data_IF_093143453829
#
_entry.id   IF_093143453829
#
_cell.length_a   1.000
_cell.length_b   1.000
_cell.length_c   1.000
_cell.angle_alpha   90.00
_cell.angle_beta   90.00
_cell.angle_gamma   90.00
#
_symmetry.space_group_name_H-M   'P 1'
#
loop_
_entity.id
_entity.type
_entity.pdbx_description
1 polymer ?
#
# COMPACT_ATOMS: atom_id res chain seq x y z
N UNK A 1 16.57 13.31 20.80
CA UNK A 1 16.74 13.95 19.82
C UNK A 1 16.26 13.53 18.13
N UNK A 2 14.66 13.39 18.08
CA UNK A 2 13.81 12.86 17.27
C UNK A 2 14.15 13.51 15.86
N UNK A 3 14.87 13.16 14.91
CA UNK A 3 14.81 13.60 13.56
C UNK A 3 13.28 13.44 13.09
N UNK A 4 12.06 14.44 12.96
CA UNK A 4 11.21 14.33 12.01
C UNK A 4 11.54 13.90 10.82
N UNK A 5 11.41 13.12 10.60
CA UNK A 5 11.86 12.70 8.52
C UNK A 5 10.81 13.80 7.74
N UNK A 6 10.53 14.73 7.50
CA UNK A 6 10.00 15.27 6.66
C UNK A 6 11.14 14.65 5.33
N UNK A 7 11.48 12.82 4.94
CA UNK A 7 11.50 13.08 4.06
C UNK A 7 11.08 13.54 2.80
N UNK A 8 12.02 13.90 1.88
CA UNK A 8 11.45 14.67 0.73
C UNK A 8 10.31 13.50 0.19
N UNK A 9 9.21 14.60 -0.69
CA UNK A 9 7.82 13.65 -0.88
C UNK A 9 8.14 13.01 -2.04
N UNK A 10 8.91 11.27 -2.28
CA UNK A 10 8.76 10.65 -3.05
C UNK A 10 7.86 10.63 -3.50
N UNK A 11 8.44 10.97 -5.16
CA UNK A 11 7.42 10.97 -6.04
C UNK A 11 7.38 8.99 -6.55
N UNK A 12 5.90 8.65 -6.34
CA UNK A 12 5.68 7.54 -6.48
C UNK A 12 5.96 6.79 -7.80
N UNK A 13 6.39 5.21 -8.13
CA UNK A 13 6.68 5.09 -9.58
C UNK A 13 6.56 3.72 -9.70
N UNK A 14 5.78 3.26 -10.40
CA UNK A 14 5.73 2.01 -10.92
C UNK A 14 5.13 1.20 -12.32
N UNK A 15 6.07 0.60 -13.14
CA UNK A 15 4.87 -0.20 -14.12
C UNK A 15 4.07 0.20 -14.16
N UNK A 16 3.39 0.38 -15.37
CA UNK A 16 1.99 0.53 -15.56
C UNK A 16 1.27 0.82 -14.72
N UNK A 17 1.46 2.01 -13.89
CA UNK A 17 0.94 3.06 -13.22
C UNK A 17 1.08 4.55 -12.96
N UNK A 18 0.12 5.18 -12.70
CA UNK A 18 0.09 6.69 -13.20
C UNK A 18 -1.20 6.95 -12.47
N UNK A 19 -0.20 8.31 -11.69
CA UNK A 19 -1.25 9.19 -10.93
C UNK A 19 -1.81 10.05 -11.92
N UNK A 20 -3.17 10.80 -11.06
CA UNK A 20 -3.75 11.99 -11.46
C UNK A 20 -2.43 13.12 -12.37
N UNK A 21 -2.53 13.44 -13.54
CA UNK A 21 -1.61 14.61 -13.94
C UNK A 21 -1.27 15.84 -12.95
N UNK A 22 -1.95 16.23 -12.12
CA UNK A 22 -1.77 17.38 -11.49
C UNK A 22 -1.04 17.01 -9.96
N UNK A 23 -1.03 15.52 -10.01
CA UNK A 23 0.15 15.20 -8.77
C UNK A 23 1.32 15.11 -8.91
N UNK A 24 2.20 15.79 -9.93
CA UNK A 24 3.71 15.77 -9.88
C UNK A 24 3.96 17.61 -9.55
N UNK A 25 2.85 18.92 -10.36
CA UNK A 25 2.66 19.99 -9.94
C UNK A 25 2.54 20.23 -8.50
N UNK A 26 1.56 19.21 -7.88
CA UNK A 26 1.04 19.58 -6.36
C UNK A 26 2.37 19.25 -5.80
N UNK A 27 3.33 18.00 -5.69
CA UNK A 27 4.32 17.66 -4.92
C UNK A 27 5.40 18.47 -5.46
N UNK A 28 5.38 19.23 -6.30
CA UNK A 28 6.77 20.37 -6.81
C UNK A 28 6.07 21.77 -5.93
N UNK A 29 5.00 21.99 -5.46
CA UNK A 29 4.34 22.89 -5.15
C UNK A 29 4.50 22.61 -3.82
N UNK A 30 4.25 21.83 -2.72
CA UNK A 30 4.52 21.22 -1.58
C UNK A 30 6.00 21.41 -0.99
N UNK A 31 6.99 20.48 -2.07
CA UNK A 31 8.73 20.41 -1.72
C UNK A 31 8.93 22.48 -1.79
N UNK A 32 8.51 23.02 -2.95
CA UNK A 32 8.92 24.42 -2.62
C UNK A 32 8.80 25.06 -0.89
N UNK A 33 7.55 24.39 -0.34
CA UNK A 33 7.02 25.35 0.51
C UNK A 33 7.83 24.40 1.75
N UNK A 34 8.54 23.54 1.87
CA UNK A 34 9.10 22.87 2.93
C UNK A 34 10.47 23.27 2.71
N UNK A 35 10.71 23.42 1.42
CA UNK A 35 12.18 23.81 1.39
C UNK A 35 12.35 25.39 1.86
N UNK A 36 11.86 26.16 2.63
CA UNK A 36 11.64 27.45 3.62
C UNK A 36 12.29 27.00 5.02
N UNK A 37 13.31 27.29 5.29
CA UNK A 37 13.78 26.94 6.69
C UNK A 37 13.86 27.16 7.92
N UNK A 38 12.39 27.87 7.79
CA UNK A 38 11.81 28.00 9.23
C UNK A 38 9.82 27.79 8.59
N UNK A 39 9.35 27.08 9.24
CA UNK A 39 7.82 27.21 9.83
C UNK A 39 7.18 28.42 10.06
N UNK A 40 8.27 29.31 10.86
CA UNK A 40 7.65 30.60 11.26
C UNK A 40 7.13 31.41 9.67
N UNK A 41 8.19 31.03 8.72
CA UNK A 41 8.41 32.16 7.75
C UNK A 41 7.21 31.88 6.33
N UNK A 42 6.43 30.89 6.93
CA UNK A 42 5.36 30.45 6.18
C UNK A 42 4.03 31.24 6.31
N UNK A 43 3.55 31.48 5.16
CA UNK A 43 2.48 32.60 5.27
C UNK A 43 1.34 31.70 5.38
N UNK A 44 0.03 32.49 5.88
CA UNK A 44 -0.78 31.76 6.51
C UNK A 44 -1.61 30.74 5.07
N UNK A 45 -1.57 31.32 3.56
CA UNK A 45 -2.45 30.56 3.02
C UNK A 45 -1.49 29.28 3.36
N UNK A 46 -0.24 28.99 2.82
CA UNK A 46 1.26 28.04 2.73
C UNK A 46 1.15 26.89 4.27
N UNK A 47 0.58 27.16 5.42
CA UNK A 47 0.28 26.65 6.14
C UNK A 47 -1.25 25.99 6.56
N UNK A 48 -2.39 26.94 5.65
CA UNK A 48 -3.71 26.26 5.61
C UNK A 48 -3.41 24.82 4.25
N UNK A 49 -2.83 25.32 3.21
CA UNK A 49 -2.39 24.34 1.96
C UNK A 49 -1.41 23.27 2.71
N UNK A 50 -0.10 23.28 3.59
CA UNK A 50 -0.16 21.89 4.80
C UNK A 50 -1.38 21.26 5.11
N UNK A 51 -1.97 21.68 5.72
CA UNK A 51 -3.28 20.87 6.53
C UNK A 51 -4.28 20.54 5.51
N UNK A 52 -4.29 20.53 3.84
CA UNK A 52 -5.13 19.89 3.17
C UNK A 52 -4.92 18.49 2.90
N UNK A 53 -6.58 17.90 2.64
CA UNK A 53 -6.49 16.90 2.79
C UNK A 53 -5.50 16.03 1.83
N UNK A 54 -5.39 16.61 0.77
CA UNK A 54 -4.17 16.45 -0.49
C UNK A 54 -2.97 16.29 -0.26
N UNK A 55 -2.77 17.79 0.48
CA UNK A 55 -1.47 17.94 0.59
C UNK A 55 -0.80 16.80 1.67
N UNK A 56 -1.30 16.39 3.08
CA UNK A 56 -1.52 15.62 4.26
C UNK A 56 -0.90 13.81 2.86
N UNK A 57 -1.94 13.74 2.24
CA UNK A 57 -1.71 12.57 1.00
C UNK A 57 -0.49 12.14 0.64
N UNK A 58 -0.04 13.47 0.23
CA UNK A 58 1.08 13.33 -1.12
C UNK A 58 2.29 13.49 -0.19
N UNK A 59 1.99 14.02 0.92
CA UNK A 59 3.37 14.50 1.86
C UNK A 59 3.82 13.05 2.60
N UNK A 60 2.63 11.78 2.41
CA UNK A 60 2.48 10.70 3.16
C UNK A 60 3.74 9.60 2.10
N UNK A 61 3.61 10.24 0.84
CA UNK A 61 4.29 9.72 -0.52
C UNK A 61 3.54 8.77 -0.77
N UNK A 62 2.21 8.92 -0.99
CA UNK A 62 0.93 8.10 -1.19
C UNK A 62 0.84 9.03 -2.80
N UNK A 63 0.68 7.46 -3.94
CA UNK A 63 0.45 7.81 -5.32
C UNK A 63 -1.37 9.06 -5.17
N UNK A 64 -1.39 9.84 -5.84
CA UNK A 64 -2.53 10.60 -6.12
C UNK A 64 -3.67 9.60 -7.35
N UNK A 65 -4.42 9.44 -7.31
CA UNK A 65 -5.23 8.73 -8.51
C UNK A 65 -7.26 8.85 -7.72
N UNK A 66 -7.96 8.52 -9.04
CA UNK A 66 -9.22 9.41 -9.07
C UNK A 66 -10.04 8.74 -7.71
N UNK A 67 -9.53 7.32 -7.18
CA UNK A 67 -9.88 7.15 -6.11
C UNK A 67 -9.86 6.89 -5.00
N UNK A 68 -8.48 7.80 -4.43
CA UNK A 68 -7.67 8.34 -3.55
C UNK A 68 -8.69 8.83 -2.40
N UNK A 69 -8.09 8.25 -1.10
CA UNK A 69 -8.97 8.34 -0.61
C UNK A 69 -8.42 9.35 0.91
N UNK A 70 -8.71 10.65 0.11
CA UNK A 70 -8.18 11.96 0.66
C UNK A 70 -8.45 12.15 2.10
N UNK A 71 -7.74 12.32 3.32
CA UNK A 71 -8.19 13.01 4.43
C UNK A 71 -8.22 11.32 5.47
N UNK A 72 -7.53 10.34 4.81
CA UNK A 72 -7.24 9.39 5.69
C UNK A 72 -5.99 8.64 5.76
N UNK A 73 -5.54 8.49 6.93
CA UNK A 73 -4.18 7.45 7.35
C UNK A 73 -4.14 6.35 6.82
N UNK A 74 -2.74 6.12 6.02
CA UNK A 74 -2.95 4.09 5.60
C UNK A 74 -2.02 4.07 6.84
N UNK A 75 -1.85 2.77 7.15
CA UNK A 75 -1.29 1.62 8.18
C UNK A 75 0.00 2.38 7.73
N UNK A 76 0.51 2.31 9.59
CA UNK A 76 1.75 2.10 9.56
C UNK A 76 2.36 0.86 9.39
N UNK A 77 3.78 0.63 9.14
CA UNK A 77 4.82 -0.84 8.88
C UNK A 77 4.51 -1.75 9.65
N UNK A 78 4.22 -1.33 11.04
CA UNK A 78 3.89 -2.67 12.26
C UNK A 78 2.61 -2.75 11.95
N UNK A 79 1.58 -2.11 11.51
CA UNK A 79 -0.19 -2.72 11.47
C UNK A 79 -0.23 -3.13 10.30
N UNK A 80 0.53 -2.93 8.89
CA UNK A 80 1.26 -4.13 8.24
C UNK A 80 1.23 -4.92 8.41
N UNK A 81 2.09 -5.68 9.40
CA UNK A 81 3.18 -6.69 9.48
C UNK A 81 2.23 -7.55 10.38
N UNK A 82 1.89 -6.56 11.58
CA UNK A 82 0.62 -7.39 12.35
C UNK A 82 -0.21 -8.17 11.67
N UNK A 83 -0.92 -7.58 10.87
CA UNK A 83 -1.96 -8.15 9.76
C UNK A 83 -1.62 -9.42 8.96
N UNK A 84 -0.01 -9.25 8.53
CA UNK A 84 1.01 -10.28 8.05
C UNK A 84 0.71 -11.88 8.38
N UNK A 85 1.01 -10.97 9.90
CA UNK A 85 1.49 -12.50 10.89
C UNK A 85 1.11 -13.45 11.55
N UNK A 86 -0.86 -12.98 11.69
CA UNK A 86 -1.53 -14.00 11.77
C UNK A 86 -1.27 -14.99 11.59
N UNK A 87 -1.31 -15.91 12.85
CA UNK A 87 -1.16 -17.32 12.65
C UNK A 87 -2.64 -18.07 12.21
N UNK A 88 -2.58 -19.12 11.71
CA UNK A 88 -3.80 -19.84 11.64
C UNK A 88 -4.02 -21.34 12.26
N UNK A 89 -4.67 -22.03 12.77
CA UNK A 89 -4.87 -23.43 13.09
C UNK A 89 -3.14 -24.54 12.72
N UNK A 90 -2.85 -24.53 11.30
CA UNK A 90 -1.96 -24.88 11.40
C UNK A 90 -0.69 -24.19 11.67
N UNK A 91 -0.62 -23.15 11.61
CA UNK A 91 0.95 -22.59 12.49
C UNK A 91 0.96 -21.44 11.03
N UNK A 92 0.67 -21.55 10.22
CA UNK A 92 0.96 -21.01 9.01
C UNK A 92 0.33 -19.42 9.25
N UNK A 93 1.42 -18.37 8.89
CA UNK A 93 0.69 -16.85 8.92
C UNK A 93 -0.19 -16.22 7.87
N UNK A 94 -0.86 -15.43 8.15
CA UNK A 94 -1.90 -15.57 6.89
C UNK A 94 -1.41 -14.72 4.96
N UNK A 95 0.01 -13.86 5.85
CA UNK A 95 0.92 -14.28 4.93
C UNK A 95 1.19 -15.32 3.49
N UNK A 96 2.12 -16.50 4.85
CA UNK A 96 2.57 -17.24 4.37
C UNK A 96 1.49 -18.11 3.35
N UNK A 97 0.21 -18.15 3.99
CA UNK A 97 -0.72 -18.72 3.29
C UNK A 97 -1.50 -18.16 2.11
N UNK A 98 -1.54 -16.55 1.75
CA UNK A 98 -1.96 -16.17 1.08
C UNK A 98 -0.57 -16.98 -0.21
N UNK A 99 0.87 -16.83 0.34
CA UNK A 99 1.56 -16.96 -0.68
C UNK A 99 1.80 -17.84 -1.48
N UNK A 100 1.45 -19.30 -0.10
CA UNK A 100 1.14 -20.68 -0.48
C UNK A 100 -0.16 -21.49 -2.11
N UNK A 101 -1.01 -20.03 -2.05
CA UNK A 101 -1.74 -20.26 -2.77
C UNK A 101 -1.23 -19.46 -4.12
N UNK A 102 -0.37 -18.31 -3.99
CA UNK A 102 -0.11 -17.31 -4.84
C UNK A 102 0.72 -17.89 -5.58
N UNK A 103 2.08 -18.60 -4.95
CA UNK A 103 3.63 -18.70 -5.51
C UNK A 103 3.28 -19.24 -6.66
N UNK A 104 2.43 -20.56 -7.36
CA UNK A 104 2.62 -21.04 -8.62
C UNK A 104 2.11 -19.57 -9.67
N UNK A 105 1.79 -18.68 -9.32
CA UNK A 105 0.95 -17.82 -10.48
C UNK A 105 2.38 -16.82 -10.49
N UNK A 106 3.08 -16.13 -10.39
CA UNK A 106 4.52 -15.91 -10.98
C UNK A 106 4.90 -16.43 -11.86
N UNK A 107 4.41 -16.69 -13.14
CA UNK A 107 5.47 -16.93 -14.14
C UNK A 107 5.02 -15.49 -14.99
N UNK A 108 6.85 -15.04 -14.72
CA UNK A 108 6.84 -13.57 -14.93
C UNK A 108 6.89 -13.17 -16.74
N UNK A 109 7.05 -12.43 -16.41
CA UNK A 109 7.00 -11.32 -17.98
C UNK A 109 7.80 -11.91 -18.76
N UNK A 110 7.79 -12.12 -19.93
CA UNK A 110 9.28 -12.89 -20.62
C UNK A 110 10.36 -11.96 -20.72
N UNK A 111 10.46 -11.36 -20.41
CA UNK A 111 11.98 -10.60 -20.13
C UNK A 111 12.60 -10.84 -18.95
N UNK A 112 12.14 -11.05 -17.53
CA UNK A 112 12.76 -11.64 -16.62
C UNK A 112 12.89 -13.36 -16.51
N UNK A 113 12.70 -14.27 -17.75
CA UNK A 113 13.61 -15.31 -17.67
C UNK A 113 14.41 -15.45 -17.53
N UNK A 114 15.30 -15.18 -16.53
CA UNK A 114 16.70 -15.32 -15.89
C UNK A 114 17.02 -16.66 -16.66
N UNK A 115 17.43 -17.54 -17.64
CA UNK A 115 17.69 -18.60 -17.93
C UNK A 115 18.95 -19.21 -16.37
N UNK A 116 18.71 -19.50 -15.43
CA UNK A 116 19.12 -20.05 -14.37
C UNK A 116 20.40 -21.48 -14.90
N UNK A 117 21.69 -21.35 -15.44
CA UNK A 117 22.64 -21.86 -15.96
C UNK A 117 22.41 -23.57 -15.33
N UNK A 118 21.31 -24.29 -14.86
CA UNK A 118 21.02 -24.94 -14.25
C UNK A 118 19.86 -26.15 -14.82
N UNK A 119 18.96 -25.61 -15.10
CA UNK A 119 18.09 -26.10 -15.78
C UNK A 119 16.70 -26.40 -14.69
N UNK A 120 17.19 -25.79 -13.61
CA UNK A 120 16.01 -25.79 -12.36
C UNK A 120 15.00 -24.82 -12.69
N UNK A 121 13.62 -25.12 -13.11
CA UNK A 121 12.24 -24.36 -12.94
C UNK A 121 12.37 -23.09 -12.13
N UNK A 122 12.64 -21.69 -12.26
CA UNK A 122 12.57 -20.34 -11.39
C UNK A 122 11.50 -20.28 -11.34
N UNK A 123 10.74 -20.37 -9.75
CA UNK A 123 9.80 -20.12 -9.14
C UNK A 123 9.20 -18.87 -9.14
N UNK A 124 9.57 -18.17 -10.61
CA UNK A 124 8.93 -16.58 -11.20
C UNK A 124 9.62 -15.98 -9.30
N UNK A 125 9.35 -14.28 -9.50
CA UNK A 125 9.39 -13.58 -8.75
C UNK A 125 9.17 -13.93 -6.89
N UNK A 126 8.22 -14.28 -7.06
CA UNK A 126 7.56 -14.85 -6.06
C UNK A 126 8.11 -16.21 -4.98
N UNK A 127 9.11 -16.61 -5.78
CA UNK A 127 9.50 -17.86 -5.62
C UNK A 127 7.99 -19.37 -4.98
N UNK A 128 8.87 -20.41 -4.72
CA UNK A 128 8.07 -21.97 -4.19
C UNK A 128 7.93 -21.48 -2.75
N UNK A 129 6.90 -21.56 -2.39
CA UNK A 129 6.44 -22.35 -1.09
C UNK A 129 6.87 -23.26 -0.69
N UNK A 130 7.97 -23.79 -0.39
CA UNK A 130 8.67 -24.70 0.43
C UNK A 130 9.34 -25.26 1.85
N UNK A 131 8.86 -26.74 2.26
CA UNK A 131 9.64 -26.78 3.67
C UNK A 131 9.47 -26.98 4.97
N UNK A 132 8.98 -26.85 5.74
CA UNK A 132 8.50 -26.80 7.58
C UNK A 132 7.82 -25.42 7.17
N UNK A 133 6.48 -25.88 8.21
CA UNK A 133 6.06 -24.30 8.18
C UNK A 133 6.15 -23.57 8.61
N UNK A 134 7.42 -23.51 9.86
CA UNK A 134 8.23 -22.64 10.24
C UNK A 134 8.94 -22.17 9.04
N UNK A 135 9.61 -22.40 8.39
CA UNK A 135 10.68 -21.88 7.18
C UNK A 135 10.15 -21.59 6.18
N UNK A 136 8.20 -21.83 5.96
CA UNK A 136 7.85 -20.93 4.96
C UNK A 136 7.15 -19.72 5.41
N UNK A 137 6.80 -19.57 6.78
CA UNK A 137 6.58 -18.57 7.76
C UNK A 137 7.64 -17.43 7.54
N UNK A 138 8.78 -17.87 7.43
CA UNK A 138 10.34 -17.01 8.10
C UNK A 138 10.27 -16.56 6.41
N UNK A 139 10.62 -17.00 5.35
CA UNK A 139 10.94 -16.78 4.02
C UNK A 139 9.65 -15.66 3.25
N UNK A 140 8.39 -16.09 4.03
CA UNK A 140 6.86 -15.20 3.99
C UNK A 140 7.69 -13.50 4.54
N UNK A 141 8.06 -13.76 5.59
CA UNK A 141 8.25 -12.42 6.05
C UNK A 141 9.30 -11.16 5.75
N UNK A 142 10.23 -12.52 4.93
CA UNK A 142 11.65 -12.00 4.27
C UNK A 142 10.65 -11.31 2.95
N UNK A 143 9.51 -12.26 2.20
CA UNK A 143 9.13 -11.34 1.19
C UNK A 143 7.98 -10.01 1.63
N UNK A 144 7.66 -10.00 2.80
CA UNK A 144 6.75 -8.73 3.21
C UNK A 144 8.11 -7.50 3.28
N UNK A 145 9.18 -8.10 3.80
CA UNK A 145 10.29 -7.07 3.78
C UNK A 145 10.74 -6.15 2.36
N UNK A 146 10.93 -7.01 1.75
CA UNK A 146 11.30 -7.11 -0.27
C UNK A 146 10.55 -6.17 -0.21
N UNK A 147 8.70 -6.16 -0.41
CA UNK A 147 7.83 -5.37 -0.69
C UNK A 147 7.85 -4.31 0.15
N UNK A 148 7.48 -4.39 1.02
CA UNK A 148 6.83 -3.27 2.19
C UNK A 148 8.53 -2.26 2.29
N UNK A 149 9.57 -2.60 2.31
CA UNK A 149 11.00 -1.60 3.06
C UNK A 149 11.09 -0.76 1.25
N UNK A 150 11.07 -1.60 -0.18
CA UNK A 150 11.34 -1.36 -1.04
C UNK A 150 10.31 -0.70 -1.72
N UNK A 151 8.98 -0.36 -1.35
CA UNK A 151 7.83 -0.36 -2.00
C UNK A 151 8.26 1.84 -2.65
N UNK A 152 8.01 1.60 -4.10
CA UNK A 152 8.53 2.49 -5.13
C UNK A 152 6.59 3.29 -5.29
N UNK A 153 5.44 2.54 -5.10
CA UNK A 153 4.02 2.86 -5.25
C UNK A 153 3.57 2.33 -3.78
N UNK A 154 2.67 3.26 -3.31
CA UNK A 154 2.03 3.24 -2.03
C UNK A 154 0.62 3.60 -2.78
N UNK A 155 -0.74 3.24 -2.36
CA UNK A 155 -1.90 4.10 -2.37
C UNK A 155 -2.76 3.60 -1.45
N UNK A 156 -3.64 4.29 -1.75
CA UNK A 156 -4.68 4.40 -0.64
C UNK A 156 -6.10 5.31 -1.05
N UNK A 157 -6.76 4.00 -1.37
CA UNK A 157 -7.99 4.17 -2.18
C UNK A 157 -9.47 3.43 -1.39
N UNK A 158 -10.54 4.01 -1.93
CA UNK A 158 -11.90 3.67 -1.76
C UNK A 158 -12.11 2.55 -2.84
N UNK A 159 -13.03 1.06 -2.04
CA UNK A 159 -13.52 0.25 -3.07
C UNK A 159 -14.67 0.99 -3.08
N UNK A 160 -15.96 0.51 -3.73
CA UNK A 160 -17.44 0.18 -3.36
C UNK A 160 -17.43 -0.47 -1.94
N UNK A 161 -18.44 -0.09 -1.03
CA UNK A 161 -19.41 -0.76 -0.24
C UNK A 161 -18.44 -0.44 1.44
N UNK A 162 -17.50 0.91 1.22
CA UNK A 162 -17.21 1.74 1.92
C UNK A 162 -15.51 0.71 2.87
N UNK A 163 -14.98 -0.16 1.35
CA UNK A 163 -13.89 -0.41 1.79
C UNK A 163 -12.68 0.10 2.01
N UNK A 164 -11.32 0.33 2.49
CA UNK A 164 -10.48 1.10 2.56
C UNK A 164 -9.26 0.33 1.80
N UNK A 165 -8.47 0.62 1.09
CA UNK A 165 -7.60 -0.18 0.29
C UNK A 165 -6.15 0.35 0.78
N UNK A 166 -5.39 0.00 1.33
CA UNK A 166 -4.10 0.07 0.98
C UNK A 166 -3.19 -0.68 0.51
N UNK A 167 -2.24 -0.23 -0.96
CA UNK A 167 -1.77 -1.47 -1.65
C UNK A 167 -0.39 -0.82 -1.74
N UNK A 168 0.55 -1.39 -1.70
CA UNK A 168 2.13 -1.33 -2.12
C UNK A 168 2.60 -2.16 -2.85
N UNK A 169 3.41 -1.22 -3.94
CA UNK A 169 4.28 -2.11 -5.08
C UNK A 169 5.69 -1.55 -5.10
N UNK A 170 6.53 -2.83 -5.47
CA UNK A 170 7.83 -1.94 -6.04
C UNK A 170 7.77 -1.83 -7.38
N UNK A 171 9.04 -1.43 -7.79
CA UNK A 171 9.17 -0.52 -9.26
C UNK A 171 8.16 -1.65 -10.15
N UNK A 172 8.96 -2.81 -10.22
CA UNK A 172 7.95 -3.94 -11.48
C UNK A 172 6.98 -4.17 -11.18
N UNK A 173 6.49 -3.77 -10.54
CA UNK A 173 4.53 -3.93 -10.10
C UNK A 173 3.81 -4.72 -9.42
N UNK A 174 4.83 -5.86 -8.64
CA UNK A 174 4.78 -6.78 -7.71
C UNK A 174 4.19 -5.98 -6.15
N UNK A 175 3.20 -6.44 -5.57
CA UNK A 175 3.01 -5.95 -4.22
C UNK A 175 2.27 -6.57 -3.58
N UNK A 176 1.46 -5.75 -2.45
CA UNK A 176 1.00 -6.51 -1.67
C UNK A 176 -0.38 -5.13 -1.40
N UNK A 177 -1.67 -6.53 -0.47
CA UNK A 177 -2.30 -5.49 -0.23
C UNK A 177 -3.55 -5.26 1.10
N UNK A 178 -3.34 -4.75 1.66
CA UNK A 178 -4.20 -4.32 2.85
C UNK A 178 -5.89 -3.88 3.11
N UNK A 179 -6.45 -4.12 3.84
CA UNK A 179 -8.11 -3.29 3.47
C UNK A 179 -8.54 -2.82 4.71
N UNK A 180 -9.68 -2.13 5.26
CA UNK A 180 -10.23 -1.88 6.41
C UNK A 180 -11.92 -1.74 5.62
N UNK A 181 -12.78 -2.82 6.08
CA UNK A 181 -14.01 -3.00 6.18
C UNK A 181 -14.93 -2.08 6.58
N UNK A 182 -15.15 -0.66 6.66
CA UNK A 182 -16.22 0.76 7.30
C UNK A 182 -18.02 0.51 7.27
N UNK A 183 -18.43 -0.72 5.95
CA UNK A 183 -19.71 -0.80 6.20
C UNK A 183 -20.28 -0.73 8.09
N UNK A 184 -19.75 -1.69 8.67
CA UNK A 184 -20.08 -1.19 9.91
C UNK A 184 -20.45 -0.46 10.58
N UNK A 185 -19.30 0.52 10.38
CA UNK A 185 -19.22 1.88 10.99
C UNK A 185 -20.23 3.15 10.76
N UNK A 186 -20.23 2.72 9.57
CA UNK A 186 -21.18 3.83 8.76
C UNK A 186 -22.85 3.56 8.86
N UNK A 187 -22.80 2.46 8.51
CA UNK A 187 -24.16 1.67 9.02
C UNK A 187 -24.79 2.08 10.62
N UNK A 188 -24.24 2.73 11.35
CA UNK A 188 -24.70 3.31 12.57
C UNK A 188 -24.90 4.98 12.15
N UNK A 189 -24.17 5.51 11.53
CA UNK A 189 -23.84 6.84 11.99
C UNK A 189 -24.46 7.56 9.76
N UNK A 190 -25.81 7.46 10.00
CA UNK A 190 -26.30 7.26 9.27
C UNK A 190 -26.23 8.53 7.87
N UNK A 191 -25.38 7.89 6.70
CA UNK A 191 -25.16 8.97 5.32
C UNK A 191 -24.70 10.35 5.64
N UNK A 192 -23.56 10.40 6.55
CA UNK A 192 -22.78 11.61 6.51
C UNK A 192 -21.61 11.26 6.72
N UNK A 193 -20.60 11.66 5.85
CA UNK A 193 -19.36 11.76 5.31
C UNK A 193 -18.25 11.65 7.02
N UNK A 194 -17.99 10.42 7.15
CA UNK A 194 -16.88 10.07 8.69
C UNK A 194 -15.94 10.76 8.78
N UNK A 195 -15.48 11.67 8.08
CA UNK A 195 -14.50 13.09 8.29
C UNK A 195 -15.19 13.73 8.91
N UNK A 196 -16.63 14.17 8.61
CA UNK A 196 -17.39 15.29 9.19
C UNK A 196 -17.56 15.38 11.15
N UNK A 197 -17.44 13.60 11.38
CA UNK A 197 -17.86 13.32 12.66
C UNK A 197 -16.66 13.34 13.84
N UNK A 198 -15.65 13.90 13.57
CA UNK A 198 -14.62 14.15 14.45
C UNK A 198 -14.71 15.09 15.30
N UNK A 199 -15.95 16.18 15.59
CA UNK A 199 -16.43 17.40 16.58
C UNK A 199 -17.29 16.66 17.21
N UNK A 200 -17.91 15.86 16.87
CA UNK A 200 -18.61 15.10 18.32
C UNK A 200 -19.06 14.34 19.11
N UNK A 201 -18.15 13.36 19.95
CA UNK A 201 -18.57 12.67 21.21
C UNK A 201 -18.86 10.82 20.79
N UNK A 202 -18.08 10.54 19.76
CA UNK A 202 -18.11 9.03 19.79
C UNK A 202 -16.95 8.81 19.37
N UNK A 203 -15.61 7.87 20.04
CA UNK A 203 -14.29 7.39 19.96
C UNK A 203 -14.51 6.10 19.12
N UNK A 204 -14.90 6.22 17.77
CA UNK A 204 -15.19 5.02 16.80
C UNK A 204 -13.28 4.84 16.60
N UNK A 205 -12.63 3.93 17.21
CA UNK A 205 -11.30 3.60 16.54
C UNK A 205 -11.81 2.58 14.98
N UNK A 206 -10.92 2.92 14.74
CA UNK A 206 -10.79 2.43 13.02
C UNK A 206 -10.84 1.06 12.69
N UNK A 207 -11.04 0.37 11.89
CA UNK A 207 -11.56 -0.68 11.26
C UNK A 207 -9.57 -1.60 11.72
N UNK A 208 -9.53 -2.95 12.19
CA UNK A 208 -8.29 -3.03 11.88
C UNK A 208 -7.78 -3.37 10.74
N UNK A 209 -6.71 -3.20 10.33
CA UNK A 209 -5.93 -3.62 8.46
C UNK A 209 -6.31 -5.07 8.32
N UNK A 210 -6.60 -5.75 7.57
CA UNK A 210 -6.80 -7.18 7.34
C UNK A 210 -5.28 -7.19 5.96
N UNK A 211 -4.95 -8.12 5.88
CA UNK A 211 -3.97 -8.57 4.94
C UNK A 211 -4.65 -9.26 4.03
N UNK A 212 -5.00 -9.18 2.87
CA UNK A 212 -6.13 -9.26 1.40
C UNK A 212 -5.12 -10.18 0.34
N UNK A 213 -3.76 -10.27 0.48
CA UNK A 213 -2.91 -11.05 -0.55
C UNK A 213 -1.63 -9.97 -1.31
N UNK A 214 -1.36 -10.62 -2.08
CA UNK A 214 -0.54 -10.46 -3.30
C UNK A 214 -0.86 -9.91 -4.44
N UNK A 215 -0.17 -8.61 -4.93
CA UNK A 215 -0.52 -8.23 -6.10
C UNK A 215 0.76 -8.02 -7.13
N UNK A 216 0.08 -8.94 -8.26
CA UNK A 216 0.97 -9.19 -9.25
C UNK A 216 0.78 -7.85 -10.35
N UNK A 217 2.24 -7.69 -11.49
CA UNK A 217 2.22 -6.13 -12.27
C UNK A 217 1.13 -6.05 -13.29
N UNK A 218 0.48 -4.82 -13.79
CA UNK A 218 -0.74 -4.64 -14.16
C UNK A 218 -0.24 -5.44 -15.87
N UNK A 219 -0.79 -6.01 -16.25
CA UNK A 219 -1.16 -6.87 -17.57
C UNK A 219 -2.24 -6.40 -18.72
N UNK A 220 -1.98 -5.57 -19.55
CA UNK A 220 -3.15 -5.40 -20.44
C UNK A 220 -4.47 -6.31 -20.57
N UNK A 221 -3.73 -7.60 -21.14
CA UNK A 221 -4.36 -8.81 -21.29
C UNK A 221 -5.13 -9.99 -20.27
N UNK A 222 -4.93 -9.20 -18.88
CA UNK A 222 -4.54 -10.31 -17.63
C UNK A 222 -6.15 -11.16 -17.43
N UNK A 223 -6.94 -10.68 -17.54
CA UNK A 223 -8.74 -11.21 -17.16
C UNK A 223 -7.96 -11.81 -18.80
N UNK A 224 -7.69 -12.43 -20.01
CA UNK A 224 -7.66 -13.12 -20.89
C UNK A 224 -6.92 -14.59 -20.82
N UNK A 225 -5.61 -13.98 -19.61
CA UNK A 225 -4.77 -15.54 -19.00
C UNK A 225 -5.04 -15.92 -17.75
N UNK A 226 -6.35 -15.28 -17.42
CA UNK A 226 -7.00 -16.30 -16.38
C UNK A 226 -6.52 -15.36 -14.85
N UNK A 227 -6.49 -13.71 -14.91
CA UNK A 227 -5.60 -12.98 -13.57
C UNK A 227 -7.42 -12.71 -13.67
N UNK A 228 -7.52 -12.61 -11.82
CA UNK A 228 -8.51 -11.98 -11.24
C UNK A 228 -7.84 -11.23 -10.05
N UNK A 229 -8.55 -9.52 -10.38
CA UNK A 229 -7.96 -8.97 -9.42
C UNK A 229 -8.61 -9.04 -8.08
#
# INVERSE_FOLDING_TARGET
MSSSSYDRPITPRCYNMEELPEAASERARLRKILSKSDFSDLGREEKILLETPLARHLLRGLAYTVGSALGYDPPTREECLAAFVIPNKVGLTTGARAWSKHGHRSQGTPELRSSSANGVPSGGWWGTPSGSVAGINEKALSLFGRVVDNAKWRNLHWLPHQVLVYEVRVEEGYGMRWSQDWSSVVGQAGNVNPLLQQTTTATTTPPAWVFRGFVEPMMDDGHQVGWRH
#
